data_IF_909813474922
#
_entry.id   IF_909813474922
#
_cell.length_a   1.000
_cell.length_b   1.000
_cell.length_c   1.000
_cell.angle_alpha   90.00
_cell.angle_beta   90.00
_cell.angle_gamma   90.00
#
_symmetry.space_group_name_H-M   'P 1'
#
loop_
_entity.id
_entity.type
_entity.pdbx_description
1 polymer ?
#
# COMPACT_ATOMS: atom_id res chain seq x y z
N UNK A 1 9.97 21.83 -4.86
CA UNK A 1 10.49 21.41 -4.78
C UNK A 1 10.69 20.72 -4.06
N UNK A 2 10.12 20.56 -4.31
CA UNK A 2 9.94 19.54 -3.74
C UNK A 2 10.50 19.26 -2.74
N UNK A 3 10.75 19.44 -2.20
CA UNK A 3 11.54 19.14 -1.43
C UNK A 3 10.82 19.06 -0.07
N UNK A 4 10.85 19.40 -0.06
CA UNK A 4 10.40 19.37 0.77
C UNK A 4 10.04 18.92 1.81
N UNK A 5 8.64 18.46 2.05
CA UNK A 5 8.23 17.97 3.05
C UNK A 5 8.50 16.50 3.54
N UNK A 6 9.06 15.95 4.21
CA UNK A 6 10.05 14.70 4.27
C UNK A 6 8.81 13.65 4.42
N UNK A 7 7.85 12.85 3.80
CA UNK A 7 7.18 12.03 3.78
C UNK A 7 7.66 10.63 4.86
N UNK A 8 6.80 10.40 6.16
CA UNK A 8 7.60 9.29 6.64
C UNK A 8 6.27 8.24 6.41
N UNK A 9 6.93 6.93 6.51
CA UNK A 9 6.70 5.52 6.74
C UNK A 9 6.48 4.43 7.17
N UNK A 10 5.87 3.63 7.59
CA UNK A 10 5.77 2.40 8.68
C UNK A 10 5.39 1.30 7.94
N UNK A 11 6.38 -0.13 8.22
CA UNK A 11 6.25 -0.90 7.70
C UNK A 11 4.97 -1.59 8.40
N UNK A 12 3.79 -2.45 7.49
CA UNK A 12 3.15 -2.69 8.02
C UNK A 12 3.39 -4.40 8.67
N UNK A 13 2.45 -4.69 9.77
CA UNK A 13 2.39 -5.90 10.46
C UNK A 13 1.70 -6.74 9.47
N UNK A 14 2.34 -8.10 9.89
CA UNK A 14 1.63 -9.16 8.71
C UNK A 14 0.52 -9.25 8.93
N UNK A 15 -0.25 -9.23 9.97
CA UNK A 15 -1.59 -9.04 10.37
C UNK A 15 -2.09 -8.17 9.47
N UNK A 16 -1.84 -6.91 9.23
CA UNK A 16 -2.31 -6.10 8.56
C UNK A 16 -1.85 -6.32 7.13
N UNK A 17 -0.75 -6.91 6.37
CA UNK A 17 -0.87 -7.41 4.78
C UNK A 17 -1.81 -8.23 4.65
N UNK A 18 -2.34 -9.39 5.28
CA UNK A 18 -3.49 -10.48 5.47
C UNK A 18 -4.67 -9.62 5.07
N UNK A 19 -4.80 -9.12 5.95
CA UNK A 19 -6.28 -7.86 6.06
C UNK A 19 -6.70 -7.32 4.56
N UNK A 20 -5.18 -6.78 4.09
CA UNK A 20 -5.15 -5.88 3.12
C UNK A 20 -5.57 -6.63 1.87
N UNK A 21 -4.70 -7.97 1.77
CA UNK A 21 -4.68 -9.03 0.72
C UNK A 21 -6.45 -9.59 0.55
N UNK A 22 -6.72 -9.64 1.83
CA UNK A 22 -8.52 -10.13 2.00
C UNK A 22 -9.05 -9.12 1.24
N UNK A 23 -9.07 -7.65 1.82
CA UNK A 23 -9.85 -7.05 1.40
C UNK A 23 -9.72 -6.48 -0.29
N UNK A 24 -8.31 -7.07 -0.82
CA UNK A 24 -7.89 -6.48 -2.53
C UNK A 24 -8.18 -7.91 -3.10
N UNK A 25 -8.65 -8.85 -2.54
CA UNK A 25 -9.29 -10.31 -3.34
C UNK A 25 -10.98 -10.27 -3.69
N UNK A 26 -11.39 -10.69 -4.79
CA UNK A 26 -12.87 -10.49 -5.46
C UNK A 26 -12.87 -12.23 -5.72
N UNK A 27 -14.03 -12.39 -5.22
CA UNK A 27 -14.91 -13.46 -5.84
C UNK A 27 -15.86 -13.29 -6.97
N UNK A 28 -15.21 -14.24 -8.18
CA UNK A 28 -15.32 -13.45 -9.13
C UNK A 28 -16.34 -15.13 -9.76
N UNK A 29 -17.71 -15.15 -10.33
CA UNK A 29 -18.16 -16.00 -10.62
C UNK A 29 -17.49 -16.70 -12.03
N UNK A 30 -17.23 -17.97 -12.31
CA UNK A 30 -16.75 -18.46 -13.80
C UNK A 30 -18.32 -18.40 -14.89
N UNK A 31 -18.17 -17.62 -15.55
CA UNK A 31 -18.87 -17.89 -16.32
C UNK A 31 -19.18 -18.98 -17.03
N UNK A 32 -20.46 -19.47 -17.12
CA UNK A 32 -20.94 -20.83 -17.63
C UNK A 32 -20.90 -22.38 -16.61
N UNK A 33 -20.56 -21.46 -15.20
CA UNK A 33 -20.41 -22.52 -14.01
C UNK A 33 -21.37 -22.07 -13.08
N UNK A 34 -21.20 -22.65 -11.90
CA UNK A 34 -21.13 -22.73 -10.24
C UNK A 34 -20.02 -22.16 -9.25
N UNK A 35 -19.17 -22.17 -10.14
CA UNK A 35 -17.87 -22.10 -9.09
C UNK A 35 -17.76 -20.35 -9.38
N UNK A 36 -16.38 -20.18 -8.55
CA UNK A 36 -16.42 -19.26 -8.15
C UNK A 36 -14.58 -18.97 -7.92
N UNK A 37 -14.50 -17.93 -8.49
CA UNK A 37 -12.48 -17.90 -8.54
C UNK A 37 -12.16 -16.62 -7.47
N UNK A 38 -11.15 -16.91 -7.21
CA UNK A 38 -10.45 -15.66 -6.83
C UNK A 38 -9.74 -14.74 -7.27
N UNK A 39 -10.01 -13.37 -7.65
CA UNK A 39 -9.39 -12.21 -8.14
C UNK A 39 -8.92 -11.64 -7.19
N UNK A 40 -7.36 -11.41 -7.62
CA UNK A 40 -6.23 -10.34 -6.72
C UNK A 40 -5.97 -8.75 -7.53
N UNK A 41 -6.33 -8.37 -6.97
CA UNK A 41 -6.14 -6.59 -7.48
C UNK A 41 -4.77 -6.26 -7.08
N UNK A 42 -4.11 -6.33 -7.10
CA UNK A 42 -2.78 -5.91 -7.19
C UNK A 42 -2.81 -4.20 -7.56
N UNK A 43 -3.18 -3.16 -8.01
CA UNK A 43 -2.91 -2.14 -8.22
C UNK A 43 -4.06 -1.83 -7.00
N UNK A 44 -4.98 -2.02 -6.79
CA UNK A 44 -5.70 -1.55 -5.44
C UNK A 44 -4.90 -2.01 -4.48
N UNK A 45 -4.44 -3.06 -4.04
CA UNK A 45 -3.08 -3.28 -2.59
C UNK A 45 -2.17 -2.65 -2.54
N UNK A 46 -1.39 -1.79 -3.74
CA UNK A 46 -0.55 -1.28 -3.95
C UNK A 46 -1.05 0.01 -3.02
N UNK A 47 -1.94 0.32 -4.21
CA UNK A 47 -2.78 1.83 -3.60
C UNK A 47 -2.92 1.56 -1.92
N UNK A 48 -3.38 0.76 -1.65
CA UNK A 48 -4.11 0.39 -0.21
C UNK A 48 -2.88 0.58 1.16
N UNK A 49 -1.92 -0.34 0.42
CA UNK A 49 -0.55 -0.67 1.40
C UNK A 49 0.39 0.63 1.70
N UNK A 50 0.19 1.45 0.30
CA UNK A 50 1.11 3.03 0.49
C UNK A 50 0.29 3.98 1.46
N UNK A 51 -0.82 3.72 1.36
CA UNK A 51 -2.06 4.82 2.09
C UNK A 51 -1.81 4.15 3.92
N UNK A 52 -1.92 3.33 3.96
CA UNK A 52 -2.08 2.66 5.65
C UNK A 52 -0.38 2.75 5.48
N UNK A 53 0.77 2.85 4.96
CA UNK A 53 2.01 2.83 5.53
C UNK A 53 2.56 4.53 5.65
N UNK A 54 1.44 5.21 4.93
CA UNK A 54 2.37 6.64 4.82
C UNK A 54 1.22 7.42 6.34
N UNK A 55 2.75 7.69 6.95
CA UNK A 55 2.20 8.03 8.32
C UNK A 55 2.37 9.21 8.43
N UNK A 56 3.43 10.40 7.80
CA UNK A 56 2.82 11.86 7.45
C UNK A 56 3.44 12.06 6.00
N UNK A 57 2.07 12.66 5.44
CA UNK A 57 1.48 14.06 6.23
C UNK A 57 0.31 13.13 6.38
N UNK A 58 -0.87 13.31 7.24
CA UNK A 58 -1.95 12.81 7.43
C UNK A 58 -2.75 13.12 6.54
N UNK A 59 -2.82 11.92 5.57
CA UNK A 59 -3.65 11.87 4.29
C UNK A 59 -5.19 11.61 4.57
N UNK A 60 -5.56 11.35 6.27
CA UNK A 60 -7.19 11.32 6.31
C UNK A 60 -7.36 12.88 6.89
N UNK A 61 -6.67 13.72 6.92
CA UNK A 61 -7.31 14.90 7.52
C UNK A 61 -8.00 15.78 6.40
N UNK A 62 -9.22 15.89 7.17
CA UNK A 62 -10.10 17.02 6.37
C UNK A 62 -9.70 17.98 5.30
N UNK A 63 -8.67 19.09 6.51
CA UNK A 63 -7.97 20.05 6.19
C UNK A 63 -7.39 20.02 5.35
N UNK A 64 -6.54 18.93 5.20
CA UNK A 64 -5.43 19.43 4.42
C UNK A 64 -5.97 18.84 2.78
N UNK A 65 -7.20 17.68 2.72
CA UNK A 65 -7.79 17.13 1.96
C UNK A 65 -8.14 18.65 1.01
N UNK A 66 -9.18 18.83 1.96
CA UNK A 66 -9.75 20.55 1.18
C UNK A 66 -8.73 21.32 0.38
N UNK A 67 -7.83 21.62 1.46
CA UNK A 67 -6.64 22.06 0.60
C UNK A 67 -6.28 22.10 -0.63
N UNK A 68 -6.44 20.37 -1.02
CA UNK A 68 -6.06 20.34 -2.55
C UNK A 68 -7.07 19.77 -3.31
N UNK A 69 -8.23 20.21 -2.78
CA UNK A 69 -9.85 19.77 -3.51
C UNK A 69 -9.72 18.25 -3.55
N UNK A 70 -9.07 17.65 -2.95
CA UNK A 70 -9.33 16.13 -2.96
C UNK A 70 -10.31 15.61 -2.09
N UNK A 71 -10.87 14.29 -2.70
CA UNK A 71 -11.93 13.62 -1.57
C UNK A 71 -11.38 11.96 -1.26
N UNK A 72 -11.24 11.96 0.11
CA UNK A 72 -10.36 10.78 0.82
C UNK A 72 -9.11 10.94 0.47
N UNK A 73 -8.24 10.24 0.88
CA UNK A 73 -6.69 9.86 1.17
C UNK A 73 -6.14 9.54 -0.13
N UNK A 74 -6.33 8.62 -1.01
CA UNK A 74 -6.00 8.21 -2.45
C UNK A 74 -5.74 9.23 -3.41
N UNK A 75 -7.47 10.45 -3.40
CA UNK A 75 -7.37 11.36 -4.10
C UNK A 75 -5.92 12.54 -3.81
N UNK A 76 -5.98 12.55 -2.40
CA UNK A 76 -5.05 13.53 -1.75
C UNK A 76 -3.61 13.12 -2.05
N UNK A 77 -3.54 11.63 -2.05
CA UNK A 77 -2.06 11.05 -2.29
C UNK A 77 -1.58 11.43 -4.01
N UNK A 78 -2.51 11.37 -5.23
CA UNK A 78 -2.24 11.69 -6.21
C UNK A 78 -2.57 12.67 -6.87
N UNK A 79 -2.70 13.67 -5.66
CA UNK A 79 -3.09 15.19 -6.03
C UNK A 79 -1.59 15.71 -5.24
N UNK A 80 -0.76 15.54 -4.53
CA UNK A 80 0.42 15.78 -3.49
C UNK A 80 1.34 15.42 -3.92
N UNK A 81 1.58 14.56 -5.27
CA UNK A 81 2.52 13.42 -5.70
C UNK A 81 2.54 13.80 -7.42
N UNK A 82 3.70 13.83 -7.96
CA UNK A 82 3.99 13.43 -9.33
C UNK A 82 3.65 12.62 -9.54
N UNK A 83 3.57 11.54 -10.95
CA UNK A 83 3.24 10.48 -11.49
C UNK A 83 4.91 9.69 -10.93
N UNK A 84 5.75 10.47 -10.86
CA UNK A 84 7.26 9.92 -10.86
C UNK A 84 7.72 9.54 -8.91
N UNK A 85 7.29 11.15 -8.48
CA UNK A 85 7.15 11.06 -6.86
C UNK A 85 5.91 9.62 -6.10
N UNK A 86 5.12 9.87 -7.06
CA UNK A 86 4.01 8.67 -6.57
C UNK A 86 4.88 7.02 -6.85
N UNK A 87 5.50 6.92 -8.02
CA UNK A 87 6.24 5.65 -8.23
C UNK A 87 7.25 6.02 -6.96
N UNK A 88 8.10 6.34 -6.70
CA UNK A 88 9.03 6.50 -5.51
C UNK A 88 8.44 5.84 -4.67
N UNK A 89 7.25 6.66 -4.02
CA UNK A 89 6.85 6.06 -2.74
C UNK A 89 6.46 5.10 -2.78
N UNK A 90 5.75 4.31 -3.92
CA UNK A 90 5.60 3.06 -3.94
C UNK A 90 6.59 2.01 -3.66
N UNK A 91 7.70 2.32 -4.45
CA UNK A 91 9.19 1.89 -4.47
C UNK A 91 9.04 1.64 -2.58
N UNK A 92 9.32 2.76 -2.39
CA UNK A 92 10.31 2.90 -1.00
C UNK A 92 9.47 1.93 0.22
N UNK A 93 8.16 1.68 -0.10
CA UNK A 93 7.04 0.75 0.99
C UNK A 93 7.26 0.37 0.52
N UNK A 94 7.35 -0.91 -1.14
CA UNK A 94 7.44 -2.11 -1.30
C UNK A 94 8.92 -2.31 -0.66
N UNK A 95 10.11 -1.59 -1.01
CA UNK A 95 11.36 -2.19 -0.40
C UNK A 95 11.44 -2.14 1.10
N UNK A 96 10.64 -1.55 1.74
CA UNK A 96 11.17 -1.43 3.06
C UNK A 96 9.72 -3.07 3.81
N UNK A 97 8.76 -3.04 3.07
CA UNK A 97 8.49 -4.20 3.33
C UNK A 97 8.86 -5.55 3.11
N UNK A 98 9.96 -5.48 1.79
CA UNK A 98 10.38 -6.63 1.24
C UNK A 98 11.52 -6.54 2.03
N UNK A 99 12.32 -5.47 2.79
CA UNK A 99 13.26 -5.76 3.65
C UNK A 99 13.21 -6.92 4.95
N UNK A 100 11.86 -6.17 5.40
CA UNK A 100 11.70 -6.91 6.42
C UNK A 100 11.45 -8.57 6.61
N UNK A 101 10.79 -8.56 5.44
CA UNK A 101 10.47 -10.19 4.94
C UNK A 101 11.75 -11.11 4.90
N UNK A 102 12.74 -10.25 3.78
CA UNK A 102 13.65 -10.68 3.85
C UNK A 102 14.61 -10.80 5.14
N UNK A 103 14.59 -10.07 5.84
CA UNK A 103 15.57 -10.53 6.96
C UNK A 103 14.58 -11.44 8.12
N UNK A 104 13.56 -11.41 7.61
CA UNK A 104 12.74 -12.92 8.59
C UNK A 104 12.98 -14.27 8.34
N UNK A 105 12.87 -14.16 6.85
CA UNK A 105 13.27 -15.72 5.75
C UNK A 105 14.97 -15.36 5.98
N UNK A 106 15.69 -14.78 6.09
CA UNK A 106 16.63 -15.21 6.63
C UNK A 106 17.05 -15.63 7.64
N UNK A 107 16.46 -15.12 9.03
CA UNK A 107 16.69 -15.77 10.16
C UNK A 107 16.10 -17.40 10.03
N UNK A 108 14.57 -17.71 9.09
CA UNK A 108 14.34 -18.86 9.18
C UNK A 108 15.41 -19.91 8.28
N UNK A 109 16.03 -19.32 7.62
CA UNK A 109 16.77 -20.38 6.93
C UNK A 109 17.82 -20.79 7.37
N UNK A 110 18.42 -20.03 8.63
CA UNK A 110 20.17 -20.30 9.54
C UNK A 110 19.30 -20.79 10.47
N UNK A 111 17.94 -20.68 10.65
CA UNK A 111 17.66 -21.96 11.34
C UNK A 111 17.49 -23.30 11.13
N UNK A 112 17.13 -23.16 10.08
CA UNK A 112 17.15 -24.88 9.56
C UNK A 112 17.99 -25.06 9.01
N UNK A 113 19.18 -24.45 8.87
CA UNK A 113 20.48 -25.17 8.11
C UNK A 113 21.39 -26.06 9.32
#
# INVERSE_FOLDING_TARGET
DGKLVPWEIRVLTNEEMDSLRDACTKRIPVKGTKDWKMEFDQDKFMIEMTLKSVVFPNLNDAELQGNWDAIGAEELLKAMLTPGELADLYSAVSQASDFEAGMGDKIKTVKNS
#
